data_IF_439631652535
#
_entry.id   IF_439631652535
#
_cell.length_a   1.000
_cell.length_b   1.000
_cell.length_c   1.000
_cell.angle_alpha   90.00
_cell.angle_beta   90.00
_cell.angle_gamma   90.00
#
_symmetry.space_group_name_H-M   'P 1'
#
loop_
_entity.id
_entity.type
_entity.pdbx_description
1 polymer ?
#
# COMPACT_ATOMS: atom_id res chain seq x y z
N UNK A 1 -0.40 -12.12 -2.09
CA UNK A 1 -0.21 -11.19 -2.22
C UNK A 1 0.66 -10.02 -0.94
N UNK A 2 0.77 -10.41 0.14
CA UNK A 2 1.44 -9.53 1.50
C UNK A 2 2.61 -9.97 1.36
N UNK A 3 3.10 -11.30 1.15
CA UNK A 3 5.19 -11.29 1.33
C UNK A 3 5.44 -10.78 0.24
N UNK A 4 4.67 -10.60 -1.24
CA UNK A 4 5.16 -9.89 -2.39
C UNK A 4 5.37 -8.39 -1.72
N UNK A 5 4.01 -7.58 -1.32
CA UNK A 5 4.03 -6.21 -1.15
C UNK A 5 5.09 -5.86 0.03
N UNK A 6 5.50 -6.95 1.33
CA UNK A 6 6.45 -6.98 2.38
C UNK A 6 8.12 -7.13 1.41
N UNK A 7 8.45 -7.31 0.41
CA UNK A 7 9.48 -7.90 -0.20
C UNK A 7 9.82 -6.77 -0.85
N UNK A 8 9.25 -5.75 -1.35
CA UNK A 8 8.59 -5.03 -2.52
C UNK A 8 9.21 -3.31 -1.24
N UNK A 9 8.17 -2.98 0.03
CA UNK A 9 8.96 -2.37 0.96
C UNK A 9 10.05 -2.20 1.66
N UNK A 10 10.78 -3.97 1.88
CA UNK A 10 11.98 -4.08 2.17
C UNK A 10 13.31 -3.56 1.39
N UNK A 11 12.75 -3.74 -0.39
CA UNK A 11 13.99 -3.36 -1.06
C UNK A 11 13.93 -1.72 -1.05
N UNK A 12 13.14 -1.19 -0.65
CA UNK A 12 12.45 0.40 -0.92
C UNK A 12 13.53 0.64 0.50
N UNK A 13 13.84 -0.20 1.48
CA UNK A 13 14.15 0.46 2.82
C UNK A 13 13.19 0.72 4.25
N UNK A 14 11.95 0.28 3.55
CA UNK A 14 11.26 0.16 5.23
C UNK A 14 10.56 -1.51 5.30
N UNK A 15 11.10 -2.44 6.02
CA UNK A 15 10.97 -3.84 6.21
C UNK A 15 9.50 -3.30 7.22
N UNK A 16 8.70 -4.17 6.49
CA UNK A 16 7.54 -4.79 7.52
C UNK A 16 7.73 -5.07 8.84
N UNK A 17 7.11 -4.31 9.76
CA UNK A 17 7.63 -5.44 11.36
C UNK A 17 5.51 -5.37 11.69
N UNK A 18 4.94 -4.25 10.85
CA UNK A 18 3.46 -4.61 11.32
C UNK A 18 2.10 -4.18 10.20
N UNK A 19 1.85 -5.26 10.22
CA UNK A 19 0.67 -4.96 9.01
C UNK A 19 -1.31 -4.58 9.69
N UNK A 20 -1.53 -3.11 9.39
CA UNK A 20 -2.96 -3.34 9.99
C UNK A 20 -3.59 -3.18 8.57
N UNK A 21 -5.06 -3.84 9.31
CA UNK A 21 -5.58 -4.14 8.20
C UNK A 21 -7.62 -3.48 9.48
N UNK A 22 -8.55 -3.66 8.05
CA UNK A 22 -9.98 -3.43 8.52
C UNK A 22 -10.10 -5.00 9.14
N UNK A 23 -11.89 -5.08 9.72
CA UNK A 23 -11.97 -6.34 10.12
C UNK A 23 -12.78 -7.34 9.14
N UNK A 24 -12.36 -7.36 8.20
CA UNK A 24 -13.02 -8.01 6.70
C UNK A 24 -12.40 -9.91 7.57
N UNK A 25 -13.49 -10.40 7.40
CA UNK A 25 -13.05 -11.96 7.22
C UNK A 25 -12.11 -12.40 6.27
N UNK A 26 -11.50 -11.63 5.32
CA UNK A 26 -10.10 -11.97 4.38
C UNK A 26 -8.81 -11.58 4.98
N UNK A 27 -8.67 -10.95 6.21
CA UNK A 27 -7.63 -10.73 7.05
C UNK A 27 -7.72 -11.49 8.70
N UNK A 28 -9.18 -11.32 9.04
CA UNK A 28 -9.56 -12.44 10.11
C UNK A 28 -9.44 -13.95 10.38
N UNK A 29 -9.95 -14.46 9.20
CA UNK A 29 -10.02 -15.95 9.54
C UNK A 29 -8.82 -16.74 8.11
N UNK A 30 -8.49 -15.63 6.84
CA UNK A 30 -7.97 -16.19 6.16
C UNK A 30 -6.33 -16.73 6.89
N UNK A 31 -5.95 -18.67 6.62
CA UNK A 31 -4.89 -18.57 6.83
C UNK A 31 -3.71 -18.57 6.76
N UNK A 32 -3.90 -18.90 5.03
CA UNK A 32 -2.69 -17.91 3.96
C UNK A 32 -2.10 -16.73 4.58
N UNK A 33 -3.28 -15.88 5.24
CA UNK A 33 -3.10 -14.49 5.58
C UNK A 33 -2.13 -14.01 6.85
N UNK A 34 -2.41 -15.31 7.62
CA UNK A 34 -2.06 -15.05 9.08
C UNK A 34 -0.73 -16.02 8.99
N UNK A 35 -0.63 -17.14 7.73
CA UNK A 35 0.66 -17.75 7.46
C UNK A 35 1.87 -16.80 6.97
N UNK A 36 1.31 -16.03 5.83
CA UNK A 36 2.07 -15.02 5.54
C UNK A 36 2.81 -13.85 6.50
N UNK A 37 1.79 -13.67 7.26
CA UNK A 37 2.51 -12.66 8.84
C UNK A 37 3.19 -13.27 9.65
N UNK A 38 3.31 -14.60 9.84
CA UNK A 38 4.42 -15.23 10.47
C UNK A 38 5.26 -15.67 9.82
N UNK A 39 5.67 -15.96 8.47
CA UNK A 39 6.72 -16.17 7.40
C UNK A 39 7.31 -14.52 7.59
N UNK A 40 6.64 -13.77 7.80
CA UNK A 40 7.26 -12.29 7.90
C UNK A 40 7.45 -11.59 9.15
N UNK A 41 7.19 -12.16 10.58
CA UNK A 41 7.11 -12.02 11.43
C UNK A 41 6.87 -10.43 11.73
N UNK A 42 5.60 -10.96 11.21
CA UNK A 42 5.18 -8.89 11.55
C UNK A 42 3.71 -9.30 12.44
N UNK A 43 3.76 -8.11 13.06
CA UNK A 43 2.55 -8.26 13.88
C UNK A 43 1.31 -8.00 13.35
N UNK A 44 0.02 -8.13 13.78
CA UNK A 44 -1.12 -7.88 12.98
C UNK A 44 -1.78 -6.92 14.01
N UNK A 45 -2.38 -5.76 13.60
CA UNK A 45 -3.14 -4.97 13.77
C UNK A 45 -3.98 -4.92 13.41
N UNK A 46 -5.66 -5.10 14.08
CA UNK A 46 -6.84 -4.98 13.35
C UNK A 46 -7.34 -3.36 13.77
N UNK A 47 -8.22 -2.38 12.95
CA UNK A 47 -8.73 -1.63 13.37
C UNK A 47 -9.40 -1.90 14.22
N UNK A 48 -9.98 -0.92 15.19
CA UNK A 48 -11.10 -0.73 16.22
C UNK A 48 -12.81 -0.86 16.10
N UNK A 49 -13.58 -1.90 16.40
CA UNK A 49 -14.75 -2.01 15.74
C UNK A 49 -15.49 -0.72 15.86
N UNK A 50 -16.28 -0.70 14.71
CA UNK A 50 -17.09 0.97 14.59
C UNK A 50 -16.09 2.40 14.62
N UNK A 51 -14.34 2.10 14.23
CA UNK A 51 -13.76 3.48 13.75
C UNK A 51 -13.13 3.30 12.63
N UNK A 52 -13.77 3.20 11.71
CA UNK A 52 -13.34 3.54 10.10
C UNK A 52 -12.24 4.44 10.15
N UNK A 53 -12.47 5.26 10.32
CA UNK A 53 -11.46 6.46 9.88
C UNK A 53 -10.25 5.86 9.97
N UNK A 54 -9.51 4.99 10.69
CA UNK A 54 -8.66 4.19 11.15
C UNK A 54 -8.12 3.65 10.34
N UNK A 55 -8.64 3.57 8.73
CA UNK A 55 -8.83 2.73 7.83
C UNK A 55 -8.47 3.99 6.64
N UNK A 56 -8.40 5.33 6.85
CA UNK A 56 -9.17 6.28 6.02
C UNK A 56 -7.65 6.78 5.07
N UNK A 57 -6.54 6.19 5.72
CA UNK A 57 -5.16 6.41 4.98
C UNK A 57 -5.25 5.02 3.64
N UNK A 58 -5.71 3.52 3.71
CA UNK A 58 -5.57 3.25 2.47
C UNK A 58 -6.95 3.65 1.78
N UNK A 59 -7.86 3.97 2.79
CA UNK A 59 -9.23 4.60 1.53
C UNK A 59 -8.78 5.74 0.61
N UNK A 60 -7.84 6.53 1.07
CA UNK A 60 -7.66 7.92 0.57
C UNK A 60 -6.63 7.31 -0.75
N UNK A 61 -5.87 6.39 -0.49
CA UNK A 61 -4.91 6.14 -1.19
C UNK A 61 -5.30 5.01 -2.48
N UNK A 62 -6.30 4.32 -2.11
CA UNK A 62 -7.39 3.58 -3.02
C UNK A 62 -8.53 4.49 -4.00
N UNK A 63 -8.82 5.63 -2.89
CA UNK A 63 -9.35 6.57 -4.32
C UNK A 63 -8.22 7.51 -5.19
N UNK A 64 -6.87 7.51 -4.83
CA UNK A 64 -5.98 8.27 -5.61
C UNK A 64 -5.30 7.15 -6.61
N UNK A 65 -5.37 6.33 -6.38
CA UNK A 65 -4.90 4.87 -7.54
C UNK A 65 -6.47 5.18 -8.57
N UNK A 66 -7.37 5.16 -8.10
CA UNK A 66 -8.49 5.58 -8.85
C UNK A 66 -8.71 6.30 -10.01
N UNK A 67 -8.40 7.75 -8.92
CA UNK A 67 -8.59 9.02 -9.70
C UNK A 67 -7.20 8.54 -10.76
N UNK A 68 -6.29 8.21 -10.14
CA UNK A 68 -4.53 8.40 -11.51
C UNK A 68 -4.24 7.36 -12.31
N UNK A 69 -4.87 6.22 -11.91
CA UNK A 69 -4.69 5.16 -12.96
C UNK A 69 -5.98 4.56 -13.68
N UNK A 70 -6.96 3.80 -12.45
CA UNK A 70 -7.75 3.19 -13.27
C UNK A 70 -9.38 4.10 -13.90
N UNK A 71 -9.52 5.02 -13.57
CA UNK A 71 -9.83 6.29 -13.85
C UNK A 71 -9.55 7.41 -14.98
N UNK A 72 -7.98 7.23 -15.34
CA UNK A 72 -7.79 8.71 -15.83
C UNK A 72 -8.15 8.21 -17.29
N UNK A 73 -8.29 7.49 -17.91
CA UNK A 73 -8.84 7.38 -19.20
C UNK A 73 -9.56 5.96 -19.56
N UNK A 74 -10.43 5.68 -20.63
CA UNK A 74 -10.81 4.90 -21.00
C UNK A 74 -9.67 3.66 -21.26
N UNK A 75 -9.82 2.25 -21.28
CA UNK A 75 -9.01 0.81 -21.22
C UNK A 75 -9.90 0.37 -22.28
N UNK A 76 -9.26 -0.30 -23.41
CA UNK A 76 -9.90 -1.46 -24.30
C UNK A 76 -9.53 -2.46 -24.12
N UNK A 77 -8.69 -3.10 -22.96
CA UNK A 77 -8.39 -4.09 -22.21
C UNK A 77 -7.89 -4.34 -21.63
N UNK A 78 -7.95 -5.40 -20.01
CA UNK A 78 -7.34 -5.47 -19.17
C UNK A 78 -5.52 -5.24 -19.33
N UNK A 79 -5.28 -5.82 -20.02
CA UNK A 79 -3.64 -5.81 -19.96
C UNK A 79 -3.27 -4.73 -20.45
N UNK A 80 -4.04 -3.92 -21.54
CA UNK A 80 -3.55 -2.19 -21.35
C UNK A 80 -3.37 -1.38 -20.10
N UNK A 81 -5.05 -1.80 -19.57
CA UNK A 81 -5.08 -1.23 -17.92
C UNK A 81 -3.90 -1.76 -16.74
N UNK A 82 -3.36 -2.56 -16.71
CA UNK A 82 -2.67 -3.64 -16.59
C UNK A 82 -1.21 -2.87 -16.72
N UNK A 83 -0.64 -2.95 -18.04
CA UNK A 83 0.54 -2.52 -18.30
C UNK A 83 0.85 -0.51 -17.60
N UNK A 84 -0.74 0.14 -17.82
CA UNK A 84 -0.54 1.40 -17.02
C UNK A 84 -0.32 1.38 -15.68
N UNK A 85 -0.41 0.49 -14.99
CA UNK A 85 -0.04 0.42 -13.74
C UNK A 85 1.15 0.77 -13.16
N UNK A 86 1.88 -0.17 -13.10
CA UNK A 86 3.47 -0.28 -13.20
C UNK A 86 4.14 1.37 -13.54
N UNK A 87 3.82 1.99 -14.57
CA UNK A 87 4.35 3.75 -14.40
C UNK A 87 4.02 4.65 -13.71
N UNK A 88 2.30 4.31 -13.61
CA UNK A 88 1.73 4.79 -12.77
C UNK A 88 2.26 4.86 -11.16
N UNK A 89 2.56 3.98 -10.89
CA UNK A 89 3.01 3.55 -9.13
C UNK A 89 4.49 3.80 -9.46
N UNK A 90 5.10 3.53 -10.16
CA UNK A 90 6.63 4.72 -10.68
C UNK A 90 6.69 6.16 -10.07
N UNK A 91 5.86 6.12 -10.93
CA UNK A 91 5.15 8.16 -10.68
C UNK A 91 4.69 8.35 -9.46
N UNK A 92 4.01 7.94 -8.93
CA UNK A 92 3.38 7.99 -7.43
C UNK A 92 4.83 7.89 -6.33
N UNK A 93 5.26 6.94 -6.34
CA UNK A 93 6.23 6.67 -5.31
C UNK A 93 7.29 7.59 -5.54
N UNK A 94 7.98 7.56 -6.30
CA UNK A 94 9.63 8.57 -6.72
C UNK A 94 9.42 9.91 -7.19
N UNK A 95 8.11 10.20 -8.07
CA UNK A 95 7.95 11.73 -8.63
C UNK A 95 7.05 12.35 -7.60
N UNK A 96 5.59 12.16 -7.55
CA UNK A 96 4.80 12.35 -7.30
C UNK A 96 4.98 13.34 -6.06
N UNK A 97 4.70 14.98 -6.20
CA UNK A 97 4.88 15.56 -5.23
C UNK A 97 3.70 15.39 -3.98
N UNK A 98 4.25 15.38 -3.01
CA UNK A 98 2.91 15.86 -1.48
C UNK A 98 3.23 16.59 -0.48
N UNK A 99 2.38 17.50 -0.76
CA UNK A 99 2.00 18.83 0.23
C UNK A 99 2.34 18.36 2.09
N UNK A 100 2.23 17.01 2.56
CA UNK A 100 2.75 16.74 3.79
C UNK A 100 4.01 16.05 3.61
N UNK A 101 4.81 16.12 2.69
CA UNK A 101 6.12 15.80 2.51
C UNK A 101 6.80 16.67 2.28
N UNK A 102 6.34 18.32 2.47
CA UNK A 102 7.24 19.40 1.38
C UNK A 102 7.71 19.35 0.46
N UNK A 103 6.64 18.54 -0.37
CA UNK A 103 6.33 18.14 -2.08
C UNK A 103 7.40 17.54 -2.61
N UNK A 104 8.47 16.88 -1.25
CA UNK A 104 8.72 15.37 -1.69
C UNK A 104 8.07 13.96 -1.97
N UNK A 105 8.77 13.32 -2.57
CA UNK A 105 7.86 12.23 -3.06
C UNK A 105 8.07 11.19 -2.18
N UNK A 106 6.56 10.27 -2.03
CA UNK A 106 6.47 9.34 -0.80
C UNK A 106 7.74 8.36 -0.29
N UNK A 107 8.60 7.95 -1.50
CA UNK A 107 9.98 7.61 -1.20
C UNK A 107 10.90 8.15 -0.21
N UNK A 108 11.04 8.94 -0.19
CA UNK A 108 11.47 10.20 0.74
C UNK A 108 11.71 9.31 1.97
N UNK A 109 10.87 8.97 2.27
CA UNK A 109 10.41 8.66 3.62
C UNK A 109 11.01 7.48 4.03
N UNK A 110 11.54 6.49 3.07
CA UNK A 110 11.64 5.10 3.22
C UNK A 110 13.43 5.18 3.44
N UNK A 111 14.07 5.93 3.36
CA UNK A 111 15.60 5.98 3.56
C UNK A 111 16.33 6.77 4.49
N UNK A 112 15.48 7.38 5.52
CA UNK A 112 16.04 8.35 6.81
C UNK A 112 16.38 7.66 7.61
N UNK A 113 18.10 7.88 7.88
CA UNK A 113 18.37 7.05 9.39
C UNK A 113 17.48 7.58 10.28
N UNK A 114 16.83 6.87 10.89
CA UNK A 114 16.21 6.85 12.37
C UNK A 114 17.21 7.09 13.53
N UNK A 115 17.20 8.71 13.36
CA UNK A 115 17.62 9.62 14.80
C UNK A 115 17.43 8.99 15.75
#
# INVERSE_FOLDING_TARGET
>A
FLTRAAAAMAANGAPVRRVMTDNAFAYRLSKAFQDALAALGAKHILIKPRHPWQNGKAERFNRTLQEGWAYRQPFTSNQARTDALQPWLNFYNNHRPHGSLGGKPPISRCNQPTD
#
